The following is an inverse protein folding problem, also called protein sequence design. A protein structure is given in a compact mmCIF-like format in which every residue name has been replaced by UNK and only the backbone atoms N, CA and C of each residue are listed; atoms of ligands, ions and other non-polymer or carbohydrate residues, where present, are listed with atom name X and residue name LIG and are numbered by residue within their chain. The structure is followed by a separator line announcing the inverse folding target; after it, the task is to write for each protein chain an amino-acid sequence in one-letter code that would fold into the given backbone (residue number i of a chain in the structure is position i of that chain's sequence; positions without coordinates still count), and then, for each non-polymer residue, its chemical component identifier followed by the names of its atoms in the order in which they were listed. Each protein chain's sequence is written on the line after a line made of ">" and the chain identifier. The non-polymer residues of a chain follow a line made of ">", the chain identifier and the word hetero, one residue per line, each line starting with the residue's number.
data_IF_542499545921
#
_entry.id   IF_542499545921
#
_cell.length_a   1.000
_cell.length_b   1.000
_cell.length_c   1.000
_cell.angle_alpha   90.00
_cell.angle_beta   90.00
_cell.angle_gamma   90.00
#
_symmetry.space_group_name_H-M   'P 1'
#
loop_
_entity.id
_entity.type
_entity.pdbx_description
1 polymer ?
#
# COMPACT_ATOMS: atom_id res chain seq x y z
N UNK A 1 0.37 13.11 10.69
CA UNK A 1 -0.30 12.40 11.30
C UNK A 1 0.06 10.94 10.96
N UNK A 2 0.00 10.28 12.05
CA UNK A 2 0.54 8.49 12.14
C UNK A 2 -0.14 7.91 11.17
N UNK A 3 0.07 7.73 10.83
CA UNK A 3 -0.89 5.87 9.92
C UNK A 3 -1.72 5.20 10.62
N UNK A 4 -1.24 4.75 11.85
CA UNK A 4 -1.81 4.17 12.81
C UNK A 4 -2.08 4.93 14.49
N UNK A 5 -3.33 4.56 14.92
CA UNK A 5 -3.28 4.67 16.42
C UNK A 5 -3.33 3.39 17.14
N UNK A 6 -2.44 3.69 18.04
CA UNK A 6 -2.11 2.45 18.98
C UNK A 6 -2.76 2.29 20.20
N UNK A 7 -3.28 1.75 20.90
CA UNK A 7 -4.38 1.62 22.08
C UNK A 7 -3.99 0.08 22.58
N UNK A 8 -3.51 -0.10 23.81
CA UNK A 8 -3.48 -0.98 25.02
C UNK A 8 -5.11 -1.34 25.59
N UNK A 9 -5.43 -2.61 25.36
CA UNK A 9 -6.47 -3.08 26.30
C UNK A 9 -6.28 -3.99 26.98
N UNK A 10 -7.11 -4.54 27.85
CA UNK A 10 -7.58 -6.07 28.42
C UNK A 10 -7.79 -6.62 27.39
N UNK A 11 -7.33 -8.54 27.44
CA UNK A 11 -7.71 -8.92 26.35
C UNK A 11 -9.45 -9.16 26.40
N UNK A 12 -10.18 -9.45 27.63
CA UNK A 12 -11.13 -9.54 28.35
C UNK A 12 -12.25 -8.85 27.89
N UNK A 13 -11.75 -7.44 27.14
CA UNK A 13 -12.61 -6.33 27.07
C UNK A 13 -13.19 -6.57 25.43
N UNK A 14 -12.33 -7.08 24.48
CA UNK A 14 -12.33 -7.41 23.69
C UNK A 14 -12.41 -8.74 22.71
N UNK A 15 -12.61 -10.02 23.78
CA UNK A 15 -12.73 -11.17 23.43
C UNK A 15 -13.03 -11.87 22.66
N UNK A 16 -14.53 -10.89 22.34
CA UNK A 16 -15.55 -11.19 20.85
C UNK A 16 -14.43 -11.11 19.71
N UNK A 17 -14.12 -9.71 19.98
CA UNK A 17 -13.03 -9.23 18.66
C UNK A 17 -12.04 -10.33 18.40
N UNK A 18 -11.48 -11.14 18.97
CA UNK A 18 -10.12 -11.39 19.15
C UNK A 18 -10.71 -13.11 18.70
N UNK A 19 -11.88 -13.38 19.35
CA UNK A 19 -12.46 -14.91 18.55
C UNK A 19 -13.01 -14.83 17.44
N UNK A 20 -13.19 -13.79 16.85
CA UNK A 20 -13.62 -13.43 15.53
C UNK A 20 -12.62 -13.57 14.73
N UNK A 21 -11.47 -13.41 14.69
CA UNK A 21 -10.34 -13.46 13.87
C UNK A 21 -9.59 -14.38 14.59
N UNK A 22 -9.70 -15.27 15.74
CA UNK A 22 -8.90 -16.49 15.45
C UNK A 22 -8.08 -16.47 16.43
N UNK A 23 -8.13 -15.51 17.32
CA UNK A 23 -6.62 -14.78 18.08
C UNK A 23 -7.48 -15.13 19.81
N UNK A 24 -8.67 -15.74 20.09
CA UNK A 24 -9.38 -15.98 21.56
C UNK A 24 -8.12 -16.93 22.29
N UNK A 25 -7.81 -17.70 21.41
CA UNK A 25 -6.56 -19.19 22.17
C UNK A 25 -5.37 -19.13 21.73
N UNK A 26 -5.04 -17.65 21.55
CA UNK A 26 -3.63 -17.35 21.01
C UNK A 26 -2.55 -17.88 21.83
N UNK A 27 -2.92 -18.45 23.32
CA UNK A 27 -1.96 -18.47 24.36
C UNK A 27 -0.43 -17.27 24.19
N UNK A 28 -0.64 -16.21 23.26
CA UNK A 28 0.43 -15.23 22.99
C UNK A 28 0.33 -14.28 24.81
N UNK A 29 1.34 -13.66 24.89
CA UNK A 29 1.07 -12.68 26.01
C UNK A 29 1.11 -11.59 25.20
N UNK A 30 1.11 -11.12 23.75
CA UNK A 30 0.07 -10.15 23.52
C UNK A 30 -0.23 -10.18 22.00
N UNK A 31 -1.60 -10.53 22.20
CA UNK A 31 -2.68 -9.97 20.61
C UNK A 31 -2.46 -8.95 19.95
N UNK A 32 -1.99 -8.66 18.72
CA UNK A 32 -2.37 -7.59 18.03
C UNK A 32 -3.35 -7.39 16.90
N UNK A 33 -4.47 -6.66 16.71
CA UNK A 33 -5.70 -6.63 16.26
C UNK A 33 -6.04 -4.88 15.60
N UNK A 34 -6.00 -4.71 13.97
CA UNK A 34 -5.57 -3.60 13.43
C UNK A 34 -7.14 -3.26 13.08
N UNK A 35 -8.12 -2.33 13.71
CA UNK A 35 -9.14 -2.13 12.95
C UNK A 35 -8.79 -1.28 11.83
N UNK A 36 -9.25 -1.86 10.20
CA UNK A 36 -8.80 -0.75 9.26
C UNK A 36 -10.39 0.29 9.37
N UNK A 37 -9.83 1.06 8.14
CA UNK A 37 -11.19 1.95 8.21
C UNK A 37 -12.19 1.70 7.12
N UNK A 38 -11.49 0.48 6.36
CA UNK A 38 -12.54 -0.37 5.38
C UNK A 38 -13.64 -1.22 6.54
N UNK A 39 -13.58 -0.94 7.40
CA UNK A 39 -14.13 -1.95 8.82
C UNK A 39 -13.82 -2.98 9.02
N UNK A 40 -12.91 -3.64 8.32
CA UNK A 40 -11.99 -4.93 8.09
C UNK A 40 -11.10 -5.31 10.04
N UNK A 41 -10.89 -6.41 10.03
CA UNK A 41 -9.76 -6.78 11.21
C UNK A 41 -8.93 -7.40 10.96
N UNK A 42 -7.91 -6.95 10.90
CA UNK A 42 -6.72 -7.65 10.33
C UNK A 42 -5.97 -8.22 11.57
N UNK A 43 -5.94 -9.18 12.27
CA UNK A 43 -5.11 -9.93 12.67
C UNK A 43 -3.63 -10.17 12.84
N UNK A 44 -2.50 -9.83 13.80
CA UNK A 44 -1.64 -10.47 13.38
C UNK A 44 -1.16 -11.93 13.97
N UNK A 45 -1.14 -12.24 13.15
CA UNK A 45 -0.74 -13.87 13.06
C UNK A 45 0.35 -14.31 13.32
N UNK A 46 0.37 -15.36 14.84
CA UNK A 46 1.72 -16.29 15.66
C UNK A 46 2.18 -16.93 14.43
N UNK A 47 1.40 -17.67 13.55
CA UNK A 47 2.13 -18.74 12.70
C UNK A 47 3.22 -17.47 11.53
N UNK A 48 2.95 -16.31 11.35
CA UNK A 48 3.17 -15.02 10.15
C UNK A 48 4.07 -14.77 10.84
N UNK A 49 4.70 -14.35 12.47
CA UNK A 49 5.16 -14.14 12.80
C UNK A 49 6.10 -14.57 14.47
N UNK A 50 7.46 -14.68 14.02
CA UNK A 50 7.76 -15.47 15.24
C UNK A 50 9.16 -14.72 15.69
N UNK A 51 9.19 -13.33 15.23
CA UNK A 51 10.15 -12.74 16.31
C UNK A 51 9.65 -11.72 17.58
N UNK A 52 10.33 -10.69 18.44
CA UNK A 52 10.05 -10.28 19.11
C UNK A 52 8.73 -9.28 18.69
N UNK A 53 8.41 -8.84 19.97
CA UNK A 53 7.06 -7.90 19.54
C UNK A 53 7.17 -6.54 18.50
N UNK A 54 8.10 -5.71 19.09
CA UNK A 54 8.42 -4.73 17.97
C UNK A 54 8.66 -4.90 16.54
N UNK A 55 9.39 -6.21 16.40
CA UNK A 55 10.16 -6.48 15.21
C UNK A 55 8.85 -7.26 14.05
N UNK A 56 8.10 -7.45 14.63
CA UNK A 56 6.62 -8.40 14.51
C UNK A 56 5.71 -7.34 14.13
N UNK A 57 5.54 -5.92 15.00
CA UNK A 57 4.69 -5.56 14.96
C UNK A 57 5.28 -4.15 13.76
N UNK A 58 6.50 -4.20 13.13
CA UNK A 58 6.87 -3.61 12.35
C UNK A 58 6.64 -3.82 10.91
N UNK A 59 6.98 -5.19 10.90
CA UNK A 59 6.90 -6.02 10.17
C UNK A 59 5.03 -6.24 9.93
N UNK A 60 4.16 -6.58 10.22
CA UNK A 60 2.44 -6.68 10.45
C UNK A 60 2.51 -5.01 10.06
N UNK A 61 3.04 -4.41 10.59
CA UNK A 61 2.05 -2.43 9.84
C UNK A 61 3.23 -2.80 8.33
N UNK A 62 3.77 -2.60 8.14
CA UNK A 62 4.08 -3.10 6.82
C UNK A 62 3.64 -3.87 5.68
N UNK A 63 3.16 -5.14 6.20
CA UNK A 63 2.19 -6.31 5.69
C UNK A 63 0.51 -5.41 5.31
N UNK A 64 0.75 -4.83 6.54
CA UNK A 64 -0.89 -4.01 6.19
C UNK A 64 -0.93 -2.90 5.24
N UNK A 65 0.55 -2.19 4.98
CA UNK A 65 1.07 -1.39 4.10
C UNK A 65 0.85 -1.76 2.33
N UNK A 66 -0.69 -1.33 1.92
CA UNK A 66 -1.13 -2.18 0.77
C UNK A 66 -0.21 -1.50 -0.62
N UNK A 67 0.67 -0.50 -0.16
CA UNK A 67 2.03 -0.14 -0.92
C UNK A 67 3.49 -1.04 -0.82
N UNK A 68 3.63 -1.59 -2.45
CA UNK A 68 4.91 -2.43 -2.41
C UNK A 68 5.98 -1.40 -2.66
N UNK A 69 7.02 -1.44 -1.63
CA UNK A 69 8.40 -0.77 -2.19
C UNK A 69 9.10 -1.90 -3.06
N UNK A 70 9.70 -0.73 -3.34
CA UNK A 70 10.13 -0.60 -4.88
C UNK A 70 11.65 -0.68 -5.15
N UNK A 71 12.86 -1.62 -5.37
CA UNK A 71 13.80 -0.99 -5.81
C UNK A 71 14.48 -1.04 -7.04
N UNK A 72 15.94 -0.89 -7.73
CA UNK A 72 16.15 -0.50 -8.93
C UNK A 72 16.52 -2.37 -9.36
N UNK A 73 16.69 -3.26 -8.61
CA UNK A 73 16.65 -4.41 -8.67
C UNK A 73 15.68 -5.04 -9.14
N UNK A 74 14.36 -4.78 -8.73
CA UNK A 74 13.28 -5.40 -9.03
C UNK A 74 12.02 -4.74 -9.86
N UNK A 75 12.37 -3.37 -10.07
CA UNK A 75 11.66 -2.41 -10.52
C UNK A 75 11.05 -3.25 -11.77
N UNK A 76 12.04 -3.87 -13.22
CA UNK A 76 11.53 -4.44 -14.11
C UNK A 76 10.39 -5.22 -13.78
N UNK A 77 10.95 -6.60 -13.13
CA UNK A 77 9.77 -7.30 -12.50
C UNK A 77 8.39 -6.80 -12.09
N UNK A 78 8.21 -6.00 -11.24
CA UNK A 78 6.93 -5.46 -10.81
C UNK A 78 6.25 -4.78 -11.81
N UNK A 79 7.02 -3.59 -12.00
CA UNK A 79 6.69 -2.07 -13.05
C UNK A 79 6.15 -2.60 -14.23
N UNK A 80 7.16 -3.50 -14.61
CA UNK A 80 6.93 -4.01 -15.84
C UNK A 80 6.10 -5.13 -16.22
N UNK A 81 5.33 -5.94 -15.41
CA UNK A 81 4.21 -6.47 -15.32
C UNK A 81 3.18 -6.34 -16.21
N UNK A 82 3.04 -6.40 -17.58
CA UNK A 82 2.13 -6.09 -18.39
C UNK A 82 0.21 -6.80 -18.02
N UNK A 83 0.50 -6.87 -17.28
CA UNK A 83 -1.01 -7.72 -16.70
C UNK A 83 -1.82 -6.95 -15.84
N UNK A 84 -0.84 -5.90 -14.96
CA UNK A 84 -0.63 -5.26 -13.78
C UNK A 84 -0.53 -3.25 -14.13
N UNK A 85 -2.61 -3.00 -13.73
CA UNK A 85 -2.14 -1.40 -13.87
C UNK A 85 -0.63 -0.95 -12.41
N UNK A 86 -0.12 -0.07 -12.65
CA UNK A 86 0.72 0.64 -11.67
C UNK A 86 0.92 2.02 -11.42
N UNK A 87 0.31 2.19 -10.03
CA UNK A 87 0.21 3.89 -9.54
C UNK A 87 1.74 3.46 -8.92
N UNK A 88 2.53 4.62 -9.21
CA UNK A 88 3.77 4.77 -8.63
C UNK A 88 4.19 5.86 -8.14
N UNK A 89 4.65 6.17 -7.14
CA UNK A 89 5.15 7.26 -5.86
C UNK A 89 6.68 6.99 -6.19
N UNK A 90 7.45 8.07 -6.63
CA UNK A 90 8.78 8.11 -6.91
C UNK A 90 8.96 9.30 -5.52
N UNK A 91 9.99 9.13 -4.30
CA UNK A 91 9.60 9.68 -3.32
C UNK A 91 11.64 10.02 -2.88
N UNK A 92 11.66 10.77 -1.63
CA UNK A 92 12.97 10.96 -0.99
C UNK A 92 12.86 10.74 0.55
N UNK A 93 13.84 10.23 1.22
CA UNK A 93 13.32 9.91 2.65
C UNK A 93 13.48 11.30 3.65
N UNK A 94 14.16 12.41 3.17
CA UNK A 94 13.82 13.75 3.52
C UNK A 94 12.94 14.81 3.09
N UNK A 95 12.08 14.44 2.10
CA UNK A 95 10.92 15.16 1.18
C UNK A 95 9.74 15.23 2.55
N UNK A 96 9.58 16.18 3.24
CA UNK A 96 8.43 16.75 4.11
C UNK A 96 6.88 16.56 3.15
N UNK A 97 6.93 16.91 1.96
CA UNK A 97 5.53 16.33 0.96
C UNK A 97 5.54 15.35 0.78
N UNK A 98 6.48 14.34 0.63
CA UNK A 98 6.20 12.96 0.63
C UNK A 98 5.92 12.00 2.01
N UNK A 99 6.28 12.81 3.58
CA UNK A 99 5.76 12.05 4.47
C UNK A 99 4.56 12.79 4.55
N UNK A 100 4.31 13.68 3.92
CA UNK A 100 2.48 14.03 4.52
C UNK A 100 1.50 13.05 3.44
N UNK A 101 2.32 12.64 2.05
CA UNK A 101 1.74 12.21 0.94
C UNK A 101 1.57 10.75 1.36
N UNK A 102 2.82 10.23 1.81
CA UNK A 102 2.44 8.87 2.47
C UNK A 102 1.32 8.21 3.17
N UNK A 103 0.56 9.00 4.32
CA UNK A 103 -0.81 8.77 4.83
C UNK A 103 -1.83 8.20 3.96
N UNK A 104 -1.88 9.46 2.57
CA UNK A 104 -2.71 9.57 2.08
C UNK A 104 -2.76 7.86 0.47
N UNK A 105 -1.56 8.20 0.48
CA UNK A 105 -1.15 6.86 -0.36
C UNK A 105 -1.33 5.41 0.12
N UNK A 106 -1.19 5.37 0.76
CA UNK A 106 -1.62 4.13 2.06
C UNK A 106 -3.26 3.99 1.83
N UNK A 107 -3.74 4.70 2.39
CA UNK A 107 -4.92 4.76 2.17
C UNK A 107 -5.74 4.25 1.32
N UNK A 108 -5.29 5.40 0.51
CA UNK A 108 -5.66 4.77 -1.24
C UNK A 108 -5.46 3.24 -1.93
N UNK A 109 -4.36 2.55 -1.36
CA UNK A 109 -3.95 1.47 -1.37
C UNK A 109 -4.44 0.62 -0.14
N UNK A 110 -4.89 0.44 0.52
CA UNK A 110 -6.03 -0.01 1.63
C UNK A 110 -7.87 -0.11 0.85
N UNK A 111 -7.89 0.82 0.63
CA UNK A 111 -9.37 1.38 -0.23
C UNK A 111 -9.52 0.26 -1.50
N UNK A 112 -8.44 0.25 -2.17
CA UNK A 112 -7.88 -0.35 -3.57
C UNK A 112 -7.87 -1.36 -3.70
N UNK A 113 -7.41 -2.15 -2.50
CA UNK A 113 -7.23 -3.41 -2.15
C UNK A 113 -7.41 -4.52 -2.87
N UNK A 114 -9.23 -4.32 -3.25
CA UNK A 114 -10.03 -5.24 -4.03
C UNK A 114 -10.21 -5.25 -6.09
N UNK A 115 -9.08 -4.10 -6.01
CA UNK A 115 -8.00 -4.01 -7.55
C UNK A 115 -7.31 -5.00 -7.69
N UNK A 116 -7.50 -6.49 -7.90
CA UNK A 116 -6.12 -7.42 -7.99
C UNK A 116 -5.50 -7.05 -8.68
N UNK A 117 -5.88 -6.01 -10.10
CA UNK A 117 -5.11 -5.76 -11.33
C UNK A 117 -4.12 -4.31 -10.70
N UNK A 118 -4.26 -3.88 -9.55
CA UNK A 118 -4.05 -2.64 -9.36
C UNK A 118 -2.96 -2.85 -8.54
N UNK A 119 -1.35 -2.56 -8.63
CA UNK A 119 -0.30 -2.18 -7.76
C UNK A 119 -0.05 -0.96 -7.69
N UNK A 120 -0.26 -0.57 -6.38
CA UNK A 120 0.60 0.94 -5.67
C UNK A 120 1.94 0.35 -4.97
N UNK A 121 2.95 1.28 -5.38
CA UNK A 121 4.07 1.07 -5.34
C UNK A 121 5.11 3.05 -4.67
N UNK A 122 5.90 2.47 -4.11
CA UNK A 122 6.68 3.26 -3.85
C UNK A 122 8.28 3.30 -4.11
N UNK A 123 8.96 3.85 -4.32
CA UNK A 123 10.35 3.89 -4.69
C UNK A 123 11.38 5.19 -4.36
N UNK A 124 12.40 4.66 -3.54
CA UNK A 124 13.05 5.66 -2.88
C UNK A 124 14.25 5.96 -4.46
N UNK A 125 13.74 7.19 -5.11
CA UNK A 125 14.52 7.74 -6.09
C UNK A 125 15.64 8.61 -6.21
N UNK A 126 16.45 8.61 -4.86
CA UNK A 126 17.61 9.01 -4.40
C UNK A 126 18.74 8.13 -4.15
N UNK A 127 18.05 6.83 -3.63
CA UNK A 127 18.68 5.73 -3.55
C UNK A 127 18.83 4.54 -4.79
N UNK A 128 18.07 4.78 -5.80
CA UNK A 128 17.97 3.46 -6.88
C UNK A 128 17.96 4.37 -8.15
N UNK A 129 18.46 3.99 -9.21
CA UNK A 129 18.57 3.98 -10.44
C UNK A 129 17.09 3.86 -10.74
N UNK A 130 16.62 5.31 -11.76
CA UNK A 130 15.71 5.08 -12.25
C UNK A 130 15.57 5.41 -13.72
N UNK A 131 14.44 4.09 -14.59
CA UNK A 131 14.29 3.67 -16.18
C UNK A 131 13.98 5.31 -16.72
N UNK A 132 14.64 5.37 -17.51
CA UNK A 132 14.70 6.83 -18.54
C UNK A 132 13.32 7.16 -19.02
N UNK A 133 12.35 6.39 -18.51
CA UNK A 133 10.92 6.80 -19.72
C UNK A 133 10.42 7.72 -17.77
N UNK A 134 10.87 7.19 -17.03
CA UNK A 134 9.79 8.36 -16.03
C UNK A 134 11.27 9.59 -15.55
N UNK A 135 10.83 10.86 -15.78
CA UNK A 135 11.24 11.70 -15.86
C UNK A 135 10.60 12.41 -14.03
N UNK A 136 11.71 12.03 -13.38
CA UNK A 136 11.96 12.38 -11.78
C UNK A 136 12.72 13.77 -11.46
N UNK A 137 11.65 15.00 -11.90
CA UNK A 137 12.33 16.01 -11.33
C UNK A 137 12.58 17.06 -9.97
N UNK A 138 11.96 16.05 -9.29
CA UNK A 138 11.41 16.72 -7.98
C UNK A 138 10.33 15.69 -6.89
N UNK A 139 10.33 15.69 -6.12
CA UNK A 139 9.62 14.73 -4.97
C UNK A 139 8.21 15.41 -4.54
N UNK A 140 7.41 14.51 -4.10
CA UNK A 140 7.02 13.55 -4.71
C UNK A 140 6.78 13.61 -6.20
N UNK A 141 6.56 12.60 -7.45
CA UNK A 141 6.58 12.51 -8.29
C UNK A 141 5.68 11.23 -8.70
N UNK A 142 4.69 10.90 -9.09
CA UNK A 142 3.47 10.19 -9.57
C UNK A 142 3.84 10.07 -10.48
N UNK A 143 3.81 8.63 -11.24
CA UNK A 143 3.34 8.22 -12.49
C UNK A 143 2.30 7.10 -12.42
N UNK A 144 1.52 6.83 -13.53
CA UNK A 144 0.93 5.60 -13.87
C UNK A 144 0.85 5.04 -14.91
N UNK A 145 1.71 3.58 -14.93
CA UNK A 145 1.87 2.24 -16.13
C UNK A 145 1.00 1.65 -16.33
N UNK A 146 -0.28 1.74 -17.48
CA UNK A 146 -1.50 0.66 -17.18
C UNK A 146 -0.75 -0.25 -17.72
N UNK A 147 -1.49 -1.83 -17.61
CA UNK A 147 -1.06 -2.78 -18.34
C UNK A 147 -1.24 -2.75 -19.87
N UNK A 148 -0.01 -3.33 -20.48
CA UNK A 148 0.00 -3.71 -22.24
C UNK A 148 0.71 -2.28 -22.07
N UNK A 149 0.80 -0.98 -21.74
CA UNK A 149 1.50 0.09 -21.99
C UNK A 149 2.29 0.88 -21.03
N UNK A 150 3.66 -0.27 -20.52
CA UNK A 150 4.81 -0.05 -19.60
C UNK A 150 5.89 1.23 -20.31
N UNK A 151 5.75 1.28 -21.58
CA UNK A 151 6.78 1.93 -22.12
C UNK A 151 5.81 3.82 -22.17
N UNK A 152 5.04 3.67 -21.90
CA UNK A 152 4.11 5.01 -21.77
C UNK A 152 3.73 5.47 -20.69
N UNK A 153 4.63 5.23 -19.54
CA UNK A 153 3.81 5.75 -18.15
C UNK A 153 3.87 6.86 -18.56
N UNK A 154 2.06 7.49 -17.52
CA UNK A 154 1.79 8.58 -17.66
C UNK A 154 1.79 9.23 -16.43
N UNK A 155 2.64 10.52 -16.70
CA UNK A 155 2.61 11.35 -15.12
C UNK A 155 1.61 12.08 -14.71
N UNK A 156 1.59 11.84 -13.65
CA UNK A 156 0.62 12.73 -12.83
C UNK A 156 0.91 14.08 -12.27
N UNK A 157 -0.33 14.94 -12.31
CA UNK A 157 -0.19 16.40 -12.74
C UNK A 157 -1.46 17.29 -11.56
N UNK A 158 -2.09 16.07 -10.77
CA UNK A 158 -3.42 16.77 -10.12
C UNK A 158 -3.10 17.06 -8.58
N UNK A 159 -3.93 17.18 -7.71
CA UNK A 159 -4.15 16.95 -6.46
C UNK A 159 -3.61 15.39 -5.94
N UNK A 160 -2.85 15.81 -4.88
CA UNK A 160 -2.60 14.40 -4.03
C UNK A 160 -3.53 13.95 -3.23
N UNK A 161 -4.49 13.61 -3.71
CA UNK A 161 -5.92 13.32 -2.70
C UNK A 161 -6.34 11.89 -3.36
N UNK A 162 -7.37 11.33 -2.58
CA UNK A 162 -7.52 9.92 -2.97
C UNK A 162 -8.61 9.87 -4.40
N UNK A 163 -9.50 11.39 -4.02
CA UNK A 163 -10.59 11.53 -5.17
C UNK A 163 -9.53 11.48 -6.48
N UNK A 164 -8.94 12.48 -6.58
CA UNK A 164 -8.01 12.87 -8.01
C UNK A 164 -7.28 11.55 -8.28
N UNK A 165 -6.51 10.97 -7.57
CA UNK A 165 -5.86 9.70 -7.85
C UNK A 165 -6.45 8.45 -8.35
N UNK A 166 -8.04 8.24 -7.57
CA UNK A 166 -8.86 7.76 -8.38
C UNK A 166 -9.15 7.59 -9.54
N UNK A 167 -10.01 8.84 -9.57
CA UNK A 167 -10.44 9.18 -11.04
C UNK A 167 -9.42 9.29 -11.71
N UNK A 168 -8.24 9.74 -11.74
CA UNK A 168 -7.21 9.66 -12.73
C UNK A 168 -6.62 8.04 -13.29
N UNK A 169 -6.43 7.24 -11.76
CA UNK A 169 -6.23 5.72 -12.17
C UNK A 169 -7.52 5.03 -13.27
N UNK A 170 -8.75 5.50 -12.95
CA UNK A 170 -10.11 4.94 -13.62
C UNK A 170 -10.31 5.43 -15.18
N UNK A 171 -9.68 6.84 -15.19
CA UNK A 171 -9.61 7.26 -16.68
C UNK A 171 -8.07 6.62 -17.82
N UNK A 172 -7.38 6.32 -17.14
CA UNK A 172 -6.33 5.36 -17.77
C UNK A 172 -6.13 4.12 -17.54
N UNK A 173 -6.69 3.57 -16.37
CA UNK A 173 -6.61 2.34 -16.52
C UNK A 173 -6.85 1.11 -17.43
N UNK A 174 -6.08 -0.19 -17.60
CA UNK A 174 -6.07 -1.10 -19.01
C UNK A 174 -7.03 -2.21 -17.80
N UNK A 175 -6.33 -2.83 -17.04
CA UNK A 175 -7.14 -3.53 -16.23
C UNK A 175 -7.86 -3.97 -15.14
N UNK A 176 -7.60 -2.72 -14.48
CA UNK A 176 -7.84 -2.68 -13.20
C UNK A 176 -9.35 -2.07 -13.50
N UNK A 177 -10.49 -1.41 -12.51
CA UNK A 177 -11.61 -0.51 -12.06
C UNK A 177 -12.88 -1.15 -13.37
N UNK A 178 -12.63 -2.29 -13.55
CA UNK A 178 -13.51 -3.30 -15.02
C UNK A 178 -14.61 -3.38 -13.74
N UNK A 179 -15.87 -2.49 -13.97
CA UNK A 179 -17.11 -3.33 -13.71
C UNK A 179 -17.38 -4.77 -14.20
N UNK A 180 -17.26 -5.82 -12.92
CA UNK A 180 -18.06 -7.16 -12.89
C UNK A 180 -19.61 -6.92 -14.06
N UNK A 181 -19.24 -7.15 -14.96
CA UNK A 181 -20.40 -7.18 -16.27
C UNK A 181 -19.34 -7.16 -17.69
N UNK A 182 -19.71 -8.72 -17.91
CA UNK A 182 -20.60 -9.71 -18.58
C UNK A 182 -19.98 -10.87 -18.25
N UNK A 183 -20.48 -12.10 -17.53
CA UNK A 183 -20.81 -13.51 -18.10
C UNK A 183 -22.38 -13.62 -17.94
#
# INVERSE_FOLDING_TARGET
>A
KDKYHFAISDENEFADELTAVGLGDSGLEHNVLVFGYDGKKYPMRPNEFDDELPENLQAFMEKLSSVKTVVASNFAQIVFDETKDVLMEFYAPWCGHCKAFESKYNELAVKLKSESNLLLVKIDATANDIPKNYDVSGFPTIYFAPAGKKKEPIKYKGNRDLGDLTNFMKKHASASFRSKIEL
#
